data_IF_861118097621
#
_entry.id   IF_861118097621
#
_cell.length_a   1.000
_cell.length_b   1.000
_cell.length_c   1.000
_cell.angle_alpha   90.00
_cell.angle_beta   90.00
_cell.angle_gamma   90.00
#
_symmetry.space_group_name_H-M   'P 1'
#
loop_
_entity.id
_entity.type
_entity.pdbx_description
1 polymer ?
#
# COMPACT_ATOMS: atom_id res chain seq x y z
N UNK A 1 -0.84 -20.11 9.89
CA UNK A 1 -0.77 -20.92 10.49
C UNK A 1 0.29 -21.71 10.08
N UNK A 2 -0.18 -23.04 9.26
CA UNK A 2 0.73 -23.77 8.55
C UNK A 2 2.17 -23.11 7.89
N UNK A 3 1.64 -22.06 7.56
CA UNK A 3 3.05 -21.79 6.91
C UNK A 3 4.06 -21.43 8.01
N UNK A 4 3.28 -20.82 9.38
CA UNK A 4 4.15 -20.14 9.93
C UNK A 4 4.65 -21.60 10.74
N UNK A 5 4.17 -22.52 11.38
CA UNK A 5 4.81 -24.05 11.71
C UNK A 5 6.24 -24.54 10.86
N UNK A 6 6.02 -23.96 9.29
CA UNK A 6 7.17 -23.88 8.46
C UNK A 6 7.99 -23.12 8.14
N UNK A 7 8.00 -21.81 9.49
CA UNK A 7 9.13 -20.94 9.51
C UNK A 7 8.85 -20.23 7.96
N UNK A 8 7.12 -20.26 7.36
CA UNK A 8 7.31 -19.44 5.96
C UNK A 8 7.13 -17.98 6.47
N UNK A 9 7.61 -16.58 6.38
CA UNK A 9 7.75 -15.36 6.34
C UNK A 9 6.51 -14.67 5.84
N UNK A 10 5.17 -14.16 6.27
CA UNK A 10 4.34 -13.97 5.37
C UNK A 10 4.39 -12.50 4.84
N UNK A 11 3.53 -12.04 3.81
CA UNK A 11 3.22 -11.03 3.48
C UNK A 11 1.95 -10.88 2.96
N UNK A 12 1.00 -9.90 2.81
CA UNK A 12 -0.37 -10.05 3.13
C UNK A 12 -0.69 -8.64 2.16
N UNK A 13 -1.61 -9.33 1.06
CA UNK A 13 -2.43 -8.64 0.59
C UNK A 13 -3.84 -8.23 0.26
N UNK A 14 -4.68 -7.16 0.78
CA UNK A 14 -6.07 -6.99 1.30
C UNK A 14 -6.70 -6.51 0.15
N UNK A 15 -7.45 -7.71 -0.30
CA UNK A 15 -7.89 -7.54 -1.88
C UNK A 15 -9.30 -7.46 -1.53
N UNK A 16 -9.84 -7.46 -2.97
CA UNK A 16 -11.34 -6.88 -3.17
C UNK A 16 -11.88 -5.10 -2.87
N UNK A 17 -10.33 -4.80 -3.25
CA UNK A 17 -10.78 -3.07 -2.79
C UNK A 17 -12.08 -2.67 -3.45
N UNK A 18 -11.94 -3.20 -4.48
CA UNK A 18 -13.00 -2.72 -5.63
C UNK A 18 -14.86 -2.91 -5.04
N UNK A 19 -14.78 -3.82 -4.07
CA UNK A 19 -16.15 -3.97 -3.73
C UNK A 19 -16.38 -2.20 -2.57
N UNK A 20 -15.83 -2.02 -2.08
CA UNK A 20 -15.72 -0.76 -0.90
C UNK A 20 -16.12 0.42 -1.78
N UNK A 21 -15.60 0.77 -2.48
CA UNK A 21 -16.22 1.74 -3.44
C UNK A 21 -17.14 1.48 -4.24
N UNK A 22 -17.23 0.12 -5.50
CA UNK A 22 -18.11 0.21 -5.80
C UNK A 22 -19.72 -0.34 -5.77
N UNK A 23 -19.83 -0.99 -4.64
CA UNK A 23 -20.84 -1.83 -4.10
C UNK A 23 -21.02 -1.54 -2.69
N UNK A 24 -20.35 -1.55 -2.04
CA UNK A 24 -20.64 -1.21 -0.24
C UNK A 24 -21.03 0.64 -0.35
N UNK A 25 -19.68 1.18 -1.11
CA UNK A 25 -19.61 2.52 -1.06
C UNK A 25 -19.17 3.47 0.47
N UNK A 26 -19.10 2.56 1.30
CA UNK A 26 -18.25 3.14 2.37
C UNK A 26 -17.84 4.43 2.58
N UNK A 27 -17.50 4.68 3.72
CA UNK A 27 -17.01 6.44 4.03
C UNK A 27 -15.57 5.96 3.97
N UNK A 28 -14.48 6.71 3.43
CA UNK A 28 -13.55 6.31 3.47
C UNK A 28 -12.72 5.97 4.74
N UNK A 29 -13.18 6.72 6.18
CA UNK A 29 -12.89 6.28 7.37
C UNK A 29 -13.02 4.46 7.73
N UNK A 30 -14.70 4.63 7.61
CA UNK A 30 -14.97 3.44 8.06
C UNK A 30 -14.15 2.29 6.85
N UNK A 31 -13.99 2.33 5.37
CA UNK A 31 -12.93 1.72 4.70
C UNK A 31 -11.29 1.63 5.53
N UNK A 32 -11.12 2.72 5.77
CA UNK A 32 -9.94 2.41 6.61
C UNK A 32 -9.94 1.31 7.53
N UNK A 33 -10.64 1.75 8.86
CA UNK A 33 -10.70 1.08 9.81
C UNK A 33 -11.51 -0.43 9.62
N UNK A 34 -11.83 -1.00 8.40
CA UNK A 34 -11.89 -2.28 8.31
C UNK A 34 -10.98 -2.85 7.69
N UNK A 35 -9.80 -2.06 6.92
CA UNK A 35 -8.58 -2.97 6.63
C UNK A 35 -7.47 -2.59 8.25
N UNK A 36 -7.61 -2.11 8.83
CA UNK A 36 -6.65 -1.91 10.08
C UNK A 36 -7.39 -2.92 11.05
N UNK A 37 -8.21 -3.64 10.85
CA UNK A 37 -8.81 -4.59 11.47
C UNK A 37 -8.40 -5.96 11.06
N UNK A 38 -8.24 -5.84 9.66
CA UNK A 38 -7.96 -7.13 8.93
C UNK A 38 -6.54 -7.39 9.19
N UNK A 39 -5.73 -6.50 9.01
CA UNK A 39 -4.11 -6.56 9.29
C UNK A 39 -4.05 -6.80 10.89
N UNK A 40 -4.91 -6.42 11.86
CA UNK A 40 -4.62 -6.57 13.65
C UNK A 40 -5.20 -8.21 13.69
N UNK A 41 -6.01 -8.63 12.83
CA UNK A 41 -6.57 -9.94 13.04
C UNK A 41 -5.74 -11.02 12.43
N UNK A 42 -4.68 -10.58 11.35
CA UNK A 42 -4.01 -11.45 10.51
C UNK A 42 -2.41 -11.00 11.92
N UNK A 43 -2.51 -10.25 12.60
CA UNK A 43 -0.91 -9.89 13.09
C UNK A 43 -1.57 -10.88 14.95
N UNK A 44 -2.66 -10.89 14.93
CA UNK A 44 -3.24 -12.08 16.49
C UNK A 44 -2.87 -13.14 15.89
N UNK A 45 -2.98 -13.77 14.48
CA UNK A 45 -2.55 -14.34 14.63
C UNK A 45 -1.29 -15.31 14.25
N UNK A 46 0.00 -14.49 13.80
CA UNK A 46 1.21 -14.47 14.07
C UNK A 46 1.62 -14.60 15.09
N UNK A 47 0.90 -13.67 15.89
CA UNK A 47 1.70 -13.47 17.21
C UNK A 47 1.88 -14.91 18.29
N UNK A 48 0.16 -15.89 17.88
CA UNK A 48 0.44 -17.03 18.48
C UNK A 48 1.16 -18.12 17.91
N UNK A 49 2.03 -17.75 16.93
CA UNK A 49 3.21 -18.58 16.74
C UNK A 49 4.47 -18.35 16.70
N UNK A 50 5.08 -17.74 17.92
CA UNK A 50 6.08 -16.99 18.09
C UNK A 50 7.18 -18.25 17.73
N UNK A 51 8.32 -17.84 17.15
CA UNK A 51 9.47 -18.82 17.11
C UNK A 51 10.81 -17.72 16.66
N UNK A 52 11.75 -18.09 17.51
CA UNK A 52 12.82 -17.58 17.89
C UNK A 52 13.77 -17.16 16.80
N UNK A 53 13.89 -18.49 15.85
CA UNK A 53 14.48 -18.06 14.76
C UNK A 53 13.84 -17.50 14.07
N UNK A 54 12.46 -16.71 13.55
CA UNK A 54 12.17 -16.81 12.91
C UNK A 54 11.85 -15.05 12.88
N UNK A 55 11.66 -14.85 14.51
CA UNK A 55 11.43 -13.57 14.80
C UNK A 55 10.18 -12.58 14.34
N UNK A 56 10.20 -11.01 14.68
CA UNK A 56 8.81 -10.81 14.51
C UNK A 56 8.49 -10.41 12.97
N UNK A 57 7.77 -11.73 12.60
CA UNK A 57 7.25 -11.43 11.32
C UNK A 57 5.94 -11.15 11.07
N UNK A 58 5.31 -10.13 11.94
CA UNK A 58 3.98 -9.21 11.62
C UNK A 58 4.13 -8.22 10.57
N UNK A 59 2.89 -8.19 9.85
CA UNK A 59 2.80 -7.37 8.37
C UNK A 59 2.01 -6.09 9.17
N UNK A 60 2.80 -4.85 8.50
CA UNK A 60 2.97 -3.95 8.37
C UNK A 60 2.71 -3.06 7.36
N UNK A 61 1.82 -1.98 7.15
CA UNK A 61 1.48 -1.11 5.67
C UNK A 61 2.98 -0.28 5.97
N UNK A 62 3.58 0.02 6.96
CA UNK A 62 4.50 1.30 6.83
C UNK A 62 5.59 0.51 6.73
N UNK A 63 5.89 -0.83 7.21
CA UNK A 63 7.30 -1.45 6.81
C UNK A 63 6.95 -1.74 5.27
N UNK A 64 6.04 -1.73 4.31
CA UNK A 64 6.15 -2.07 3.29
C UNK A 64 5.46 -3.78 2.96
N UNK A 65 4.95 -4.57 4.07
CA UNK A 65 4.70 -5.85 4.08
C UNK A 65 3.28 -5.89 4.13
N UNK A 66 2.36 -5.12 3.57
CA UNK A 66 0.84 -4.62 3.24
C UNK A 66 0.72 -4.68 2.07
N UNK A 67 0.37 -5.00 0.61
CA UNK A 67 -0.24 -4.33 -0.12
C UNK A 67 -1.77 -4.02 -0.24
N UNK A 68 -2.43 -3.64 -0.87
CA UNK A 68 -3.82 -3.11 -0.83
C UNK A 68 -4.70 -3.27 -2.34
N UNK A 69 -5.48 -3.80 -2.95
CA UNK A 69 -6.03 -3.17 -4.43
C UNK A 69 -7.08 -5.08 -4.83
N UNK A 70 -7.05 -4.74 -5.64
CA UNK A 70 -8.21 -5.66 -6.78
C UNK A 70 -7.35 -6.17 -7.42
N UNK A 71 -7.46 -7.66 -7.17
CA UNK A 71 -7.12 -8.59 -8.40
C UNK A 71 -8.04 -8.84 -9.35
N UNK A 72 -9.42 -8.62 -9.23
CA UNK A 72 -10.40 -8.27 -10.03
C UNK A 72 -10.32 -7.35 -11.46
N UNK A 73 -9.73 -6.27 -10.88
CA UNK A 73 -9.33 -4.62 -11.89
C UNK A 73 -8.03 -4.91 -11.92
N UNK A 74 -7.49 -5.30 -11.90
CA UNK A 74 -5.36 -5.55 -11.59
C UNK A 74 -4.60 -4.60 -11.32
N UNK A 75 -5.32 -4.30 -10.12
CA UNK A 75 -4.82 -2.67 -9.82
C UNK A 75 -3.92 -2.95 -7.80
N UNK A 76 -3.11 -2.43 -7.40
CA UNK A 76 -2.50 -2.52 -6.36
C UNK A 76 -1.37 -1.81 -5.74
N UNK A 77 -1.28 -1.77 -4.91
CA UNK A 77 -0.53 -0.42 -4.19
C UNK A 77 -0.26 -1.01 -2.54
N UNK A 78 1.64 -0.76 -2.38
CA UNK A 78 1.81 -0.27 -1.14
C UNK A 78 2.14 0.59 -0.80
N UNK A 79 1.78 1.24 0.70
CA UNK A 79 2.65 2.77 1.10
C UNK A 79 3.39 3.14 0.44
N UNK A 80 4.70 2.87 0.03
CA UNK A 80 5.91 2.88 -0.56
C UNK A 80 5.23 3.74 -1.95
N UNK A 81 4.30 3.29 -3.19
CA UNK A 81 4.17 3.90 -4.15
C UNK A 81 3.48 5.44 -4.09
N UNK A 82 2.68 5.57 -3.01
CA UNK A 82 2.13 6.51 -2.61
C UNK A 82 3.19 7.96 -1.64
N UNK A 83 4.29 7.23 -0.82
CA UNK A 83 5.12 7.84 -0.79
C UNK A 83 6.08 8.50 -1.48
N UNK A 84 6.29 7.56 -2.75
CA UNK A 84 7.67 8.08 -3.49
C UNK A 84 7.13 9.25 -4.20
N UNK A 85 5.45 8.57 -4.99
CA UNK A 85 4.95 9.98 -5.91
C UNK A 85 4.87 10.97 -4.92
N UNK A 86 4.39 11.13 -4.00
CA UNK A 86 4.05 12.42 -3.19
C UNK A 86 5.93 12.99 -2.94
N UNK A 87 6.89 12.49 -2.36
CA UNK A 87 7.88 12.70 -2.23
C UNK A 87 7.96 13.82 -3.38
N UNK A 88 8.17 13.11 -4.69
CA UNK A 88 8.99 13.78 -6.27
C UNK A 88 7.96 14.68 -6.74
N UNK A 89 6.13 15.05 -6.12
CA UNK A 89 5.43 15.92 -6.44
C UNK A 89 5.90 17.19 -5.93
N UNK A 90 6.01 17.08 -4.64
CA UNK A 90 5.89 18.14 -3.56
C UNK A 90 7.77 18.64 -3.44
N UNK A 91 8.58 18.53 -4.11
CA UNK A 91 9.96 18.53 -4.74
C UNK A 91 10.49 19.55 -3.90
N UNK A 92 10.71 19.25 -2.12
CA UNK A 92 11.06 19.48 -0.99
C UNK A 92 12.42 20.47 -1.57
N UNK A 93 12.33 21.37 -0.88
CA UNK A 93 14.16 22.05 -1.32
C UNK A 93 14.92 21.86 -0.18
N UNK A 94 16.45 21.39 -0.95
CA UNK A 94 17.09 20.55 0.33
C UNK A 94 17.63 22.18 0.75
N UNK A 95 17.76 21.06 2.91
CA UNK A 95 18.56 22.06 3.53
C UNK A 95 19.76 22.57 3.36
N UNK A 96 20.45 23.02 3.75
CA UNK A 96 21.85 23.45 3.96
C UNK A 96 22.86 22.36 4.41
N UNK A 97 23.41 21.80 3.25
CA UNK A 97 24.12 20.80 3.27
C UNK A 97 23.76 19.33 3.05
N UNK A 98 22.50 19.51 2.33
CA UNK A 98 21.92 18.30 1.96
C UNK A 98 21.72 18.26 0.11
N UNK A 99 21.64 16.76 -0.06
CA UNK A 99 21.79 16.66 -1.30
C UNK A 99 19.86 16.79 -1.88
N UNK A 100 19.80 17.48 -3.36
CA UNK A 100 17.92 16.96 -3.98
C UNK A 100 17.60 15.36 -3.17
N UNK A 101 18.56 14.50 -3.94
CA UNK A 101 18.33 13.04 -3.63
C UNK A 101 17.83 13.02 -1.90
N UNK A 102 18.25 13.16 -0.59
CA UNK A 102 18.73 13.36 0.66
C UNK A 102 17.00 13.84 0.87
N UNK A 103 16.99 15.34 0.07
CA UNK A 103 15.59 16.02 0.49
C UNK A 103 14.32 15.31 0.34
N UNK A 104 14.41 14.48 -1.08
CA UNK A 104 13.20 13.93 -1.47
C UNK A 104 12.91 12.33 -0.26
N UNK A 105 14.03 11.96 -0.14
CA UNK A 105 14.38 10.74 0.79
C UNK A 105 13.65 11.33 2.13
N UNK A 106 13.87 12.28 2.61
CA UNK A 106 13.56 12.46 3.76
C UNK A 106 11.87 12.72 3.84
N UNK A 107 11.70 13.52 2.64
CA UNK A 107 10.20 13.43 2.57
C UNK A 107 9.11 12.34 2.10
N UNK A 108 10.24 11.18 1.34
CA UNK A 108 9.33 9.84 1.21
C UNK A 108 9.06 9.24 2.50
N UNK A 109 9.83 9.44 3.55
CA UNK A 109 10.33 8.82 4.78
C UNK A 109 9.34 8.96 5.80
N UNK A 110 8.97 10.58 5.91
CA UNK A 110 8.06 11.13 6.79
C UNK A 110 6.41 11.26 5.83
N UNK A 111 6.40 10.68 4.60
CA UNK A 111 5.35 10.71 4.42
C UNK A 111 5.09 8.96 4.67
N UNK A 112 5.60 7.85 4.10
CA UNK A 112 5.43 6.49 4.58
C UNK A 112 5.07 6.62 6.30
N UNK A 113 5.30 7.02 7.37
CA UNK A 113 5.42 7.02 8.54
C UNK A 113 3.76 7.89 8.89
N UNK A 114 3.75 8.57 7.91
CA UNK A 114 1.69 9.28 8.02
C UNK A 114 0.80 8.88 7.72
N UNK A 115 1.20 7.93 6.44
CA UNK A 115 0.64 7.56 5.10
C UNK A 115 -0.64 6.29 6.26
N UNK A 116 0.08 5.83 7.53
CA UNK A 116 -0.60 5.34 8.09
C UNK A 116 -0.97 5.38 9.71
N UNK A 117 -2.14 4.68 10.51
CA UNK A 117 -1.70 4.67 11.74
C UNK A 117 -2.56 6.02 12.24
N UNK A 118 -2.77 6.79 13.16
CA UNK A 118 -3.08 7.72 14.24
C UNK A 118 -2.49 8.89 13.86
N UNK A 119 -2.41 9.29 12.24
CA UNK A 119 -1.97 10.58 11.74
C UNK A 119 -2.87 10.96 10.86
N UNK A 120 -3.31 12.17 11.16
CA UNK A 120 -4.15 13.16 10.58
C UNK A 120 -3.62 14.74 9.79
N UNK A 121 -4.09 14.66 8.95
CA UNK A 121 -3.41 15.89 7.82
C UNK A 121 -4.92 17.08 8.07
N UNK A 122 -4.38 18.32 7.99
CA UNK A 122 -5.07 19.47 8.02
C UNK A 122 -4.74 20.14 6.66
N UNK A 123 -5.44 20.01 4.94
CA UNK A 123 -5.06 20.20 3.80
C UNK A 123 -4.93 21.74 4.24
N UNK A 124 -5.67 22.82 4.98
CA UNK A 124 -5.72 24.08 5.13
C UNK A 124 -4.48 25.08 5.80
N UNK A 125 -4.01 24.07 7.23
CA UNK A 125 -2.57 24.27 7.59
C UNK A 125 -1.42 24.15 7.55
N UNK A 126 -1.58 22.80 6.19
CA UNK A 126 -0.59 21.74 6.03
C UNK A 126 0.06 21.30 7.24
N UNK A 127 -0.50 20.89 8.08
CA UNK A 127 0.25 20.46 9.43
C UNK A 127 -0.41 19.13 9.85
N UNK A 128 0.23 18.14 10.50
CA UNK A 128 0.00 16.32 10.96
C UNK A 128 -0.41 16.69 11.83
N UNK A 129 -1.22 15.98 12.64
CA UNK A 129 -1.43 16.06 14.12
C UNK A 129 -2.21 14.23 14.38
N UNK A 130 -1.61 13.74 16.07
CA UNK A 130 -1.50 12.51 16.23
C UNK A 130 -2.59 12.54 16.68
N UNK A 131 -3.77 13.34 16.70
CA UNK A 131 -5.18 12.85 17.42
C UNK A 131 -5.83 13.54 16.42
N UNK A 132 -7.02 13.18 16.33
CA UNK A 132 -8.45 13.31 15.61
C UNK A 132 -8.49 14.92 15.93
N UNK A 133 -8.51 15.93 15.20
CA UNK A 133 -9.13 17.21 15.18
C UNK A 133 -9.73 17.51 13.89
N UNK A 134 -10.83 18.65 14.08
CA UNK A 134 -11.97 19.08 13.43
C UNK A 134 -10.98 19.40 12.21
N UNK A 135 -11.47 19.53 10.55
CA UNK A 135 -10.98 19.68 9.52
C UNK A 135 -9.54 18.68 8.96
N UNK A 136 -8.85 18.17 10.51
CA UNK A 136 -7.75 17.28 9.96
C UNK A 136 -8.55 15.20 9.29
N UNK A 137 -7.73 14.88 8.52
CA UNK A 137 -8.29 13.93 7.56
C UNK A 137 -6.91 12.89 7.94
N UNK A 138 -7.06 11.53 8.55
CA UNK A 138 -6.22 10.77 8.60
C UNK A 138 -5.74 10.59 7.35
N UNK A 139 -4.32 10.36 7.48
CA UNK A 139 -3.38 10.39 6.39
C UNK A 139 -3.63 9.32 5.16
N UNK A 140 -4.11 8.00 5.39
CA UNK A 140 -4.05 7.03 4.92
C UNK A 140 -5.61 7.74 3.87
N UNK A 141 -6.48 8.18 4.37
CA UNK A 141 -7.78 8.56 4.03
C UNK A 141 -7.08 9.77 2.97
N UNK A 142 -6.73 10.64 3.67
CA UNK A 142 -6.64 12.04 2.66
C UNK A 142 -5.95 11.42 1.64
N UNK A 143 -4.35 11.01 1.47
CA UNK A 143 -3.57 11.13 0.37
C UNK A 143 -3.63 9.73 -0.54
N UNK A 144 -4.88 8.52 0.19
CA UNK A 144 -4.92 7.53 -0.81
C UNK A 144 -6.17 7.26 -0.73
N UNK A 145 -6.77 7.08 0.03
CA UNK A 145 -8.79 6.81 -0.50
C UNK A 145 -8.99 7.76 -1.21
N UNK A 146 -9.07 9.00 -0.31
CA UNK A 146 -9.63 10.25 -1.30
C UNK A 146 -9.20 10.11 -3.01
N UNK A 147 -8.14 10.23 -3.57
CA UNK A 147 -7.60 10.31 -4.47
C UNK A 147 -8.70 9.11 -5.25
N UNK A 148 -8.61 7.84 -5.08
CA UNK A 148 -9.23 6.98 -5.54
C UNK A 148 -10.85 6.92 -5.68
N UNK A 149 -10.93 7.07 -4.18
CA UNK A 149 -12.77 7.46 -4.68
C UNK A 149 -13.01 8.47 -5.37
N UNK A 150 -12.45 9.75 -5.59
CA UNK A 150 -13.05 11.04 -6.72
C UNK A 150 -12.96 10.31 -7.71
N UNK A 151 -12.03 9.62 -8.55
CA UNK A 151 -11.56 9.29 -8.95
C UNK A 151 -12.33 7.87 -9.96
N UNK A 152 -12.60 6.91 -9.37
CA UNK A 152 -14.04 6.11 -9.03
C UNK A 152 -15.31 7.24 -9.63
N UNK A 153 -15.69 7.94 -8.22
CA UNK A 153 -16.84 8.62 -8.79
C UNK A 153 -16.96 9.21 -10.20
N UNK A 154 -16.11 9.87 -10.43
CA UNK A 154 -15.90 10.98 -11.20
C UNK A 154 -15.88 9.78 -12.84
N UNK A 155 -15.62 8.89 -12.82
CA UNK A 155 -15.74 8.30 -13.50
C UNK A 155 -16.66 7.06 -14.03
N UNK A 156 -17.79 7.09 -12.94
CA UNK A 156 -18.88 5.65 -13.02
C UNK A 156 -19.96 7.52 -13.04
N UNK A 157 -20.04 8.62 -12.51
CA UNK A 157 -20.59 9.75 -13.23
C UNK A 157 -20.66 10.40 -14.08
N UNK A 158 -19.66 9.71 -15.07
CA UNK A 158 -19.65 10.39 -16.33
C UNK A 158 -19.09 12.19 -16.56
N UNK A 159 -18.22 12.06 -15.32
CA UNK A 159 -17.34 13.95 -14.99
C UNK A 159 -16.48 14.13 -15.78
N UNK A 160 -16.79 13.94 -17.06
CA UNK A 160 -15.63 13.67 -17.99
C UNK A 160 -14.44 14.71 -18.10
N UNK A 161 -15.00 15.96 -17.84
CA UNK A 161 -13.62 16.93 -17.90
C UNK A 161 -13.35 17.15 -16.48
N UNK A 162 -13.73 16.28 -15.44
CA UNK A 162 -12.88 15.89 -14.07
C UNK A 162 -12.20 14.75 -14.27
N UNK A 163 -12.48 13.86 -13.93
CA UNK A 163 -11.36 12.92 -14.30
C UNK A 163 -10.50 12.62 -15.44
N UNK A 164 -10.98 13.48 -16.51
CA UNK A 164 -9.67 13.57 -17.52
C UNK A 164 -8.58 14.56 -16.99
N UNK A 165 -8.90 15.43 -16.30
CA UNK A 165 -7.83 16.52 -15.78
C UNK A 165 -6.76 15.35 -14.04
N UNK A 166 -7.85 14.44 -13.42
CA UNK A 166 -7.19 13.77 -12.71
C UNK A 166 -6.20 12.77 -13.14
N UNK A 167 -6.83 12.02 -14.37
CA UNK A 167 -5.73 11.08 -15.10
C UNK A 167 -4.53 11.67 -15.63
N UNK A 168 -4.70 12.86 -15.83
CA UNK A 168 -3.30 13.84 -16.69
C UNK A 168 -2.73 14.33 -15.18
N UNK A 169 -2.93 14.43 -14.22
CA UNK A 169 -2.43 15.28 -12.81
C UNK A 169 -1.69 14.07 -12.06
N UNK A 170 -2.51 12.46 -12.17
CA UNK A 170 -1.62 11.42 -11.86
C UNK A 170 -0.75 10.70 -12.84
N UNK A 171 -0.70 11.29 -14.44
CA UNK A 171 0.56 10.94 -15.02
C UNK A 171 0.12 9.66 -16.20
N UNK A 172 -1.48 9.64 -15.64
CA UNK A 172 -1.72 8.10 -16.53
C UNK A 172 -1.81 8.15 -18.39
N UNK A 173 -1.49 7.55 -19.10
CA UNK A 173 -1.41 7.85 -20.34
C UNK A 173 -2.36 6.97 -21.31
N UNK A 174 -3.29 7.21 -21.80
CA UNK A 174 -4.58 6.26 -22.39
C UNK A 174 -4.39 5.83 -23.79
N UNK A 175 -4.44 5.10 -24.51
CA UNK A 175 -4.50 4.85 -25.69
C UNK A 175 -5.53 5.14 -26.41
N UNK A 176 -5.27 5.33 -27.77
CA UNK A 176 -6.92 5.63 -28.43
C UNK A 176 -7.91 5.01 -28.17
N UNK A 177 -8.08 3.83 -28.47
CA UNK A 177 -9.02 2.55 -27.84
C UNK A 177 -9.50 3.08 -26.78
N UNK A 178 -8.82 3.12 -25.39
CA UNK A 178 -9.05 3.26 -24.42
C UNK A 178 -9.76 4.49 -23.79
N UNK A 179 -9.53 5.53 -25.42
CA UNK A 179 -10.02 7.12 -24.53
C UNK A 179 -11.64 6.75 -24.45
N UNK A 180 -12.10 5.95 -25.63
CA UNK A 180 -13.65 6.34 -26.32
C UNK A 180 -14.46 4.66 -25.34
N UNK A 181 -13.20 4.48 -23.94
CA UNK A 181 -13.69 3.54 -22.71
C UNK A 181 -15.00 4.16 -21.65
N UNK A 182 -15.57 3.97 -21.03
CA UNK A 182 -16.42 4.18 -20.30
C UNK A 182 -16.70 3.47 -19.07
N UNK A 183 -17.14 4.16 -17.49
CA UNK A 183 -17.70 3.45 -16.69
C UNK A 183 -16.45 2.51 -15.94
N UNK A 184 -16.97 1.13 -15.98
CA UNK A 184 -16.28 0.25 -15.80
C UNK A 184 -15.10 -0.52 -16.34
N UNK A 185 -15.01 -0.70 -17.76
CA UNK A 185 -13.92 -0.40 -18.38
C UNK A 185 -12.90 0.55 -18.38
N UNK A 186 -13.33 2.11 -18.89
CA UNK A 186 -12.48 2.88 -18.45
C UNK A 186 -11.97 2.68 -16.69
N UNK A 187 -12.36 2.71 -16.40
CA UNK A 187 -11.51 2.46 -14.54
C UNK A 187 -10.61 1.29 -14.54
N UNK A 188 -10.61 0.29 -15.04
CA UNK A 188 -10.05 -1.06 -15.08
C UNK A 188 -9.11 -0.30 -15.78
N UNK A 189 -8.26 -0.03 -16.97
CA UNK A 189 -8.02 0.57 -17.94
C UNK A 189 -6.71 1.64 -16.79
N UNK A 190 -7.14 2.18 -16.48
CA UNK A 190 -7.24 4.08 -15.31
C UNK A 190 -6.39 2.93 -14.16
N UNK A 191 -6.75 2.19 -13.31
CA UNK A 191 -6.55 1.87 -12.55
C UNK A 191 -4.91 0.86 -12.74
N UNK A 192 -5.03 0.01 -13.54
CA UNK A 192 -4.36 -0.80 -14.16
C UNK A 192 -2.54 -0.15 -14.50
N UNK A 193 -2.88 0.90 -15.26
CA UNK A 193 -1.91 2.21 -15.19
C UNK A 193 -1.52 2.75 -14.33
N UNK A 194 -1.86 3.42 -13.49
CA UNK A 194 -1.89 4.34 -12.34
C UNK A 194 -1.33 3.54 -11.52
N UNK A 195 -1.67 2.38 -11.13
CA UNK A 195 -1.20 1.55 -9.89
C UNK A 195 -0.98 0.10 -10.17
N UNK A 196 -0.55 -0.37 -11.07
CA UNK A 196 -0.10 -1.75 -11.48
C UNK A 196 0.33 -2.95 -10.47
N UNK A 197 -1.36 -3.60 -10.04
CA UNK A 197 -0.78 -4.91 -9.25
C UNK A 197 0.39 -5.50 -9.39
N UNK A 198 0.91 -5.73 -10.50
CA UNK A 198 1.87 -6.55 -10.49
C UNK A 198 3.01 -5.55 -9.89
N UNK A 199 3.36 -4.65 -9.78
CA UNK A 199 4.62 -4.06 -9.32
C UNK A 199 4.31 -3.99 -7.57
N UNK A 200 3.26 -3.71 -6.93
CA UNK A 200 2.95 -4.14 -5.83
C UNK A 200 3.82 -5.37 -4.98
N UNK A 201 3.04 -6.24 -5.92
CA UNK A 201 3.37 -7.83 -5.76
C UNK A 201 4.99 -8.14 -6.02
N UNK A 202 5.62 -7.56 -6.65
CA UNK A 202 6.96 -7.90 -6.98
C UNK A 202 7.59 -6.95 -6.00
N UNK A 203 8.07 -5.26 -5.63
CA UNK A 203 8.14 -5.19 -4.43
C UNK A 203 8.17 -5.86 -3.24
N UNK A 204 6.96 -6.18 -2.63
CA UNK A 204 6.64 -7.27 -1.86
C UNK A 204 7.63 -8.41 -1.65
N UNK A 205 7.52 -8.83 -2.40
CA UNK A 205 8.13 -10.56 -2.92
C UNK A 205 9.58 -10.30 -2.89
N UNK A 206 10.16 -9.13 -3.56
CA UNK A 206 11.72 -8.84 -3.71
C UNK A 206 12.22 -8.21 -2.07
N UNK A 207 11.76 -7.14 -1.92
CA UNK A 207 12.34 -7.01 -0.63
C UNK A 207 11.69 -7.63 0.85
N UNK A 208 11.17 -7.90 0.79
CA UNK A 208 10.54 -8.61 2.28
C UNK A 208 10.46 -10.34 2.39
N UNK A 209 10.56 -10.97 1.54
CA UNK A 209 10.87 -12.78 1.03
C UNK A 209 12.34 -12.71 0.95
N UNK A 210 12.69 -13.89 1.81
CA UNK A 210 13.83 -14.24 2.06
C UNK A 210 14.53 -15.08 0.93
N UNK A 211 15.49 -14.95 0.15
CA UNK A 211 16.09 -16.06 -1.01
C UNK A 211 16.57 -17.24 0.26
N UNK A 212 16.17 -18.47 -0.58
CA UNK A 212 16.81 -20.29 -0.12
C UNK A 212 17.67 -19.55 0.80
N UNK A 213 19.06 -19.05 0.48
CA UNK A 213 20.10 -19.43 1.05
C UNK A 213 19.91 -18.93 2.60
N UNK A 214 19.20 -17.70 2.63
CA UNK A 214 18.64 -16.80 4.15
C UNK A 214 17.54 -17.93 4.49
N UNK A 215 16.82 -18.67 3.94
CA UNK A 215 15.77 -19.50 4.31
C UNK A 215 16.11 -20.31 5.16
N UNK A 216 17.15 -21.02 3.98
CA UNK A 216 17.56 -22.82 4.70
C UNK A 216 18.26 -22.70 6.17
N UNK A 217 19.35 -21.51 6.33
CA UNK A 217 19.73 -21.51 7.55
C UNK A 217 18.60 -21.57 9.12
N UNK A 218 17.35 -21.10 8.67
CA UNK A 218 16.32 -21.54 9.73
C UNK A 218 15.07 -22.08 9.76
N UNK A 219 15.39 -22.81 8.17
CA UNK A 219 14.20 -23.85 7.85
C UNK A 219 15.06 -25.25 8.10
N UNK A 220 16.27 -25.43 7.77
CA UNK A 220 16.79 -26.65 7.94
C UNK A 220 16.39 -27.89 9.52
N UNK A 221 15.82 -27.40 10.27
CA UNK A 221 15.58 -28.23 11.32
C UNK A 221 14.20 -28.54 11.18
N UNK A 222 13.45 -28.13 10.18
CA UNK A 222 11.93 -28.51 9.96
C UNK A 222 12.09 -29.19 8.70
N UNK A 223 13.07 -29.07 7.84
CA UNK A 223 12.82 -29.99 6.66
C UNK A 223 14.43 -31.23 6.82
N UNK A 224 14.84 -31.38 7.62
CA UNK A 224 16.13 -33.06 7.60
C UNK A 224 15.99 -33.35 9.15
N UNK A 225 15.95 -34.62 8.97
CA UNK A 225 15.80 -35.22 10.44
C UNK A 225 16.87 -35.84 10.65
N UNK A 226 17.99 -35.75 9.65
CA UNK A 226 19.38 -36.23 10.47
C UNK A 226 20.41 -35.36 10.93
N UNK A 227 21.35 -35.82 11.34
CA UNK A 227 22.30 -35.01 11.97
C UNK A 227 22.75 -33.72 11.45
N UNK A 228 23.12 -32.85 12.45
CA UNK A 228 23.35 -30.97 11.59
C UNK A 228 24.92 -31.11 11.03
N UNK A 229 25.73 -32.25 11.72
CA UNK A 229 27.23 -32.07 11.20
C UNK A 229 27.32 -33.22 10.17
N UNK A 230 26.64 -34.07 9.50
CA UNK A 230 26.53 -34.36 8.50
C UNK A 230 27.26 -33.47 7.25
N UNK A 231 28.18 -34.41 6.36
CA UNK A 231 28.95 -33.84 5.95
C UNK A 231 28.67 -33.35 4.61
#
# INVERSE_FOLDING_TARGET
>A
RQALGERIKPVLMVNKMDRTFLELQLDPEDAYKGFQRTIEAVNVIIATYEDELLGDVSVYPYKGTVAFGSGLHNWGFTLNKFANMYASKMKAAPKEGQTPEDAEKETRDKMLKNLWGDHYFNPKTRKWSKTPVAGCKRGFVQFILQPIYQLFNSIMNGEKDKYNKMIESLGVKLASDEKDLDSKPLLKAVMKKWLPAAEALLDMIVYHLPSPVIAQKYRVENLYEGPMDDA
#
